data_IF_322938146005
#
_entry.id   IF_322938146005
#
_cell.length_a   1.000
_cell.length_b   1.000
_cell.length_c   1.000
_cell.angle_alpha   90.00
_cell.angle_beta   90.00
_cell.angle_gamma   90.00
#
_symmetry.space_group_name_H-M   'P 1'
#
loop_
_entity.id
_entity.type
_entity.pdbx_description
1 polymer ?
#
# COMPACT_ATOMS: atom_id res chain seq x y z
N UNK A 1 25.76 -7.12 0.31
CA UNK A 1 26.74 -8.01 1.43
C UNK A 1 26.68 -7.45 2.34
N UNK A 2 27.16 -6.23 2.85
CA UNK A 2 26.92 -5.42 4.34
C UNK A 2 26.14 -5.70 5.11
N UNK A 3 25.13 -5.26 4.64
CA UNK A 3 23.51 -5.62 5.70
C UNK A 3 23.15 -7.13 5.97
N UNK A 4 23.84 -8.00 4.90
CA UNK A 4 23.79 -8.88 5.37
C UNK A 4 24.75 -9.84 6.57
N UNK A 5 25.72 -8.79 6.26
CA UNK A 5 26.82 -9.33 7.52
C UNK A 5 26.63 -8.96 8.65
N UNK A 6 25.91 -7.48 8.67
CA UNK A 6 25.31 -6.95 10.13
C UNK A 6 23.48 -7.55 10.41
N UNK A 7 23.49 -8.35 9.62
CA UNK A 7 22.14 -9.22 10.31
C UNK A 7 20.85 -9.14 9.54
N UNK A 8 20.93 -8.04 8.31
CA UNK A 8 19.59 -7.97 8.35
C UNK A 8 19.30 -9.16 7.30
N UNK A 9 17.98 -9.20 7.65
CA UNK A 9 17.09 -10.51 6.62
C UNK A 9 16.54 -9.83 6.07
N UNK A 10 15.72 -8.76 5.91
CA UNK A 10 14.65 -8.02 5.18
C UNK A 10 14.50 -7.10 5.07
N UNK A 11 14.42 -6.30 3.79
CA UNK A 11 14.84 -5.16 3.37
C UNK A 11 13.28 -4.88 2.46
N UNK A 12 12.39 -3.52 3.13
CA UNK A 12 11.82 -3.39 2.09
C UNK A 12 12.55 -1.43 1.32
N UNK A 13 12.04 -1.86 -0.21
CA UNK A 13 12.02 -0.49 -1.09
C UNK A 13 10.50 -0.42 -0.84
N UNK A 14 10.75 1.31 -0.35
CA UNK A 14 9.46 1.62 -0.11
C UNK A 14 9.32 3.24 -2.00
N UNK A 15 8.53 3.27 -2.64
CA UNK A 15 8.50 3.58 -3.64
C UNK A 15 7.76 5.38 -3.30
N UNK A 16 8.31 6.32 -4.18
CA UNK A 16 7.73 7.53 -3.91
C UNK A 16 6.67 7.78 -4.09
N UNK A 17 5.60 7.72 -3.45
CA UNK A 17 4.29 8.21 -3.78
C UNK A 17 3.67 9.93 -3.99
N UNK A 18 3.76 10.97 -5.16
CA UNK A 18 4.15 12.07 -5.19
C UNK A 18 2.77 12.77 -4.55
N UNK A 19 2.71 12.96 -3.11
CA UNK A 19 1.59 13.55 -2.61
C UNK A 19 1.43 15.15 -2.85
N UNK A 20 2.64 15.53 -2.63
CA UNK A 20 2.79 17.04 -3.31
C UNK A 20 3.01 17.38 -5.09
N UNK A 21 1.93 18.41 -5.22
CA UNK A 21 1.92 18.78 -6.22
C UNK A 21 3.55 19.12 -6.86
N UNK A 22 4.13 18.60 -8.12
CA UNK A 22 5.09 19.14 -8.97
C UNK A 22 6.48 17.99 -8.29
N UNK A 23 6.16 16.99 -7.80
CA UNK A 23 7.01 16.05 -7.14
C UNK A 23 6.95 14.30 -8.03
N UNK A 24 5.93 14.48 -8.97
CA UNK A 24 6.02 13.45 -9.55
C UNK A 24 7.22 13.11 -10.40
N UNK A 25 8.18 13.64 -10.77
CA UNK A 25 9.38 13.09 -11.43
C UNK A 25 9.99 12.67 -10.06
N UNK A 26 9.62 12.18 -8.87
CA UNK A 26 10.24 11.42 -8.12
C UNK A 26 9.80 10.14 -8.08
N UNK A 27 8.52 9.97 -8.65
CA UNK A 27 8.01 8.65 -9.16
C UNK A 27 8.95 7.50 -9.95
N UNK A 28 9.05 6.97 -9.83
CA UNK A 28 9.77 5.45 -10.45
C UNK A 28 9.14 5.18 -12.11
N UNK A 29 9.40 5.29 -12.88
CA UNK A 29 9.05 5.18 -14.14
C UNK A 29 8.71 3.79 -14.48
N UNK A 30 8.49 3.40 -15.51
CA UNK A 30 8.23 1.51 -15.87
C UNK A 30 9.70 1.23 -16.10
N UNK A 31 10.51 1.75 -16.34
CA UNK A 31 12.24 1.28 -16.32
C UNK A 31 12.96 0.99 -14.93
N UNK A 32 12.73 2.14 -13.81
CA UNK A 32 12.77 2.12 -12.58
C UNK A 32 12.82 0.83 -12.03
N UNK A 33 10.82 0.48 -12.01
CA UNK A 33 10.17 -0.35 -11.71
C UNK A 33 11.04 -1.84 -12.00
N UNK A 34 11.10 -1.93 -13.48
CA UNK A 34 11.62 -3.16 -13.59
C UNK A 34 13.33 -3.46 -12.70
N UNK A 35 14.14 -2.52 -13.08
CA UNK A 35 15.40 -2.52 -12.52
C UNK A 35 15.31 -2.69 -10.98
N UNK A 36 14.46 -2.00 -10.14
CA UNK A 36 13.64 -2.58 -8.87
C UNK A 36 13.91 -3.98 -8.39
N UNK A 37 12.49 -4.29 -9.29
CA UNK A 37 11.80 -6.04 -9.38
C UNK A 37 12.97 -7.03 -9.55
N UNK A 38 14.15 -6.53 -10.67
CA UNK A 38 15.10 -7.31 -11.15
C UNK A 38 16.61 -7.52 -9.73
N UNK A 39 16.51 -6.38 -9.15
CA UNK A 39 17.31 -6.16 -8.65
C UNK A 39 16.58 -6.92 -6.89
N UNK A 40 15.77 -6.62 -6.20
CA UNK A 40 15.37 -6.95 -5.56
C UNK A 40 15.25 -8.69 -5.50
N UNK A 41 14.87 -9.63 -6.06
CA UNK A 41 15.00 -10.75 -6.85
C UNK A 41 16.25 -11.70 -6.96
N UNK A 42 17.20 -10.37 -7.07
CA UNK A 42 18.77 -11.23 -7.26
C UNK A 42 19.19 -11.42 -5.70
N UNK A 43 18.62 -9.96 -4.70
CA UNK A 43 18.96 -10.44 -3.37
C UNK A 43 18.36 -11.55 -2.53
N UNK A 44 17.46 -11.93 -2.82
CA UNK A 44 16.80 -12.78 -2.47
C UNK A 44 17.10 -14.12 -2.74
N UNK A 45 17.72 -14.16 -3.85
CA UNK A 45 18.37 -15.57 -4.42
C UNK A 45 20.08 -15.57 -3.90
N UNK A 46 20.46 -14.24 -4.40
CA UNK A 46 22.11 -14.36 -3.51
C UNK A 46 22.10 -14.21 -2.24
N UNK A 47 21.67 -13.21 -1.63
CA UNK A 47 22.11 -12.98 -0.16
C UNK A 47 20.97 -13.26 0.53
N UNK A 48 20.27 -14.50 0.04
CA UNK A 48 19.25 -14.78 0.94
C UNK A 48 18.18 -13.70 2.43
N UNK A 49 18.25 -12.74 1.75
CA UNK A 49 17.57 -11.54 1.87
C UNK A 49 16.35 -10.99 1.62
N UNK A 50 15.06 -11.51 2.50
CA UNK A 50 13.34 -11.27 1.74
C UNK A 50 13.73 -9.85 1.54
N UNK A 51 13.30 -9.20 -0.07
CA UNK A 51 13.02 -8.36 -0.38
C UNK A 51 11.84 -7.46 -0.39
N UNK A 52 11.05 -6.54 -0.31
CA UNK A 52 9.31 -6.60 -0.60
C UNK A 52 9.98 -5.34 -1.21
N UNK A 53 9.10 -4.97 -2.22
CA UNK A 53 8.86 -3.80 -3.68
C UNK A 53 7.04 -3.36 -2.64
N UNK A 54 7.58 -2.07 -1.78
CA UNK A 54 5.92 -1.47 -1.53
C UNK A 54 5.79 -0.10 -1.88
N UNK A 55 4.87 0.30 -3.19
CA UNK A 55 3.46 -0.45 -3.84
C UNK A 55 4.40 -1.27 -4.97
N UNK A 56 4.24 -2.44 -4.94
CA UNK A 56 4.22 -2.81 -6.39
C UNK A 56 4.55 -4.50 -6.38
N UNK A 57 4.75 -4.78 -5.42
CA UNK A 57 4.99 -6.77 -5.89
C UNK A 57 3.35 -7.25 -5.24
N UNK A 58 2.36 -6.43 -5.32
CA UNK A 58 1.00 -6.96 -4.63
C UNK A 58 0.15 -7.74 -5.85
N UNK A 59 1.03 -7.69 -7.35
CA UNK A 59 0.20 -7.90 -8.44
C UNK A 59 0.19 -9.34 -8.09
N UNK A 60 1.49 -10.42 -7.22
CA UNK A 60 0.77 -11.73 -7.12
C UNK A 60 -0.15 -12.18 -6.28
N UNK A 61 -0.65 -10.85 -5.57
CA UNK A 61 -1.90 -11.33 -4.47
C UNK A 61 -3.05 -10.92 -5.70
N UNK A 62 -3.01 -10.75 -6.72
CA UNK A 62 -4.42 -10.04 -7.15
C UNK A 62 -4.48 -8.54 -7.28
N UNK A 63 -3.28 -7.50 -7.01
CA UNK A 63 -3.86 -6.29 -6.70
C UNK A 63 -3.40 -5.79 -4.96
N UNK A 64 -3.50 -4.69 -4.94
CA UNK A 64 -3.12 -3.78 -3.82
C UNK A 64 -3.79 -4.62 -2.46
N UNK A 65 -2.88 -4.62 -1.53
CA UNK A 65 -3.16 -5.14 -0.34
C UNK A 65 -4.08 -4.72 0.82
N UNK A 66 -3.98 -3.14 0.46
CA UNK A 66 -4.75 -2.33 1.54
C UNK A 66 -5.79 -3.01 1.70
N UNK A 67 -6.58 -2.04 2.93
CA UNK A 67 -8.04 -2.07 3.19
C UNK A 67 -8.46 -3.55 4.13
N UNK A 68 -7.24 -3.91 4.57
CA UNK A 68 -7.48 -5.44 5.33
C UNK A 68 -7.57 -6.35 4.68
N UNK A 69 -7.18 -6.34 3.23
CA UNK A 69 -6.92 -7.68 1.99
C UNK A 69 -5.49 -7.89 2.68
N UNK A 70 -4.56 -7.96 2.93
CA UNK A 70 -3.36 -7.99 3.83
C UNK A 70 -2.89 -7.19 4.83
N UNK A 71 -2.91 -6.22 4.97
CA UNK A 71 -2.84 -5.09 5.98
C UNK A 71 -4.07 -4.07 6.06
N UNK A 72 -3.73 -3.12 6.76
CA UNK A 72 -4.66 -1.63 7.43
C UNK A 72 -3.62 -0.43 7.99
N UNK A 73 -3.94 0.72 7.91
CA UNK A 73 -3.26 1.46 8.50
C UNK A 73 -4.08 2.03 9.80
N UNK A 74 -2.99 2.43 10.93
CA UNK A 74 -3.81 3.02 11.90
C UNK A 74 -2.66 4.60 12.09
N UNK A 75 -4.10 5.36 11.87
CA UNK A 75 -3.21 6.60 11.98
C UNK A 75 -3.03 6.96 13.42
N UNK A 76 -1.36 8.35 14.21
CA UNK A 76 -1.56 8.57 15.15
C UNK A 76 -2.58 8.70 15.94
N UNK A 77 -3.78 9.28 15.48
CA UNK A 77 -4.67 9.90 16.14
C UNK A 77 -5.98 8.97 16.04
N UNK A 78 -5.13 7.52 15.73
CA UNK A 78 -6.35 6.39 16.17
C UNK A 78 -7.35 6.07 14.75
N UNK A 79 -7.16 7.05 13.62
CA UNK A 79 -8.16 6.75 12.14
C UNK A 79 -7.94 5.67 12.11
N UNK A 80 -8.66 4.36 10.93
CA UNK A 80 -8.59 3.60 10.89
C UNK A 80 -8.85 3.49 9.07
N UNK A 81 -7.26 3.58 8.79
CA UNK A 81 -7.86 3.81 7.10
C UNK A 81 -6.88 2.55 6.74
N UNK A 82 -7.49 2.86 4.73
CA UNK A 82 -6.99 1.73 4.16
C UNK A 82 -5.42 1.33 3.74
N UNK A 83 -4.73 2.47 4.06
CA UNK A 83 -3.33 2.21 3.87
C UNK A 83 -2.88 3.79 4.33
N UNK A 84 -1.43 4.30 4.77
CA UNK A 84 -0.76 5.20 4.67
C UNK A 84 -0.54 6.17 3.77
N UNK A 85 -0.77 5.70 2.39
CA UNK A 85 -1.09 5.93 1.13
C UNK A 85 -2.11 6.69 0.81
N UNK A 86 -3.45 6.43 1.92
CA UNK A 86 -5.04 6.55 1.58
C UNK A 86 -5.44 6.87 2.68
N UNK A 87 -5.51 8.32 2.92
CA UNK A 87 -5.30 8.36 5.10
C UNK A 87 -7.00 9.05 4.65
N UNK A 88 -7.89 8.31 4.65
CA UNK A 88 -9.51 8.25 4.23
C UNK A 88 -10.29 7.04 5.39
N UNK A 89 -10.68 8.15 6.53
CA UNK A 89 -11.28 7.17 7.58
C UNK A 89 -12.37 7.88 7.94
N UNK A 90 -13.39 7.01 8.54
CA UNK A 90 -15.13 6.88 8.87
C UNK A 90 -14.91 6.28 10.27
N UNK A 91 -13.83 5.54 10.76
CA UNK A 91 -13.18 5.06 12.51
C UNK A 91 -12.58 5.42 12.95
N UNK A 92 -12.18 5.59 14.54
CA UNK A 92 -11.29 5.69 15.30
C UNK A 92 -11.26 4.70 16.19
N UNK A 93 -10.26 4.26 16.53
CA UNK A 93 -10.39 2.45 17.40
C UNK A 93 -10.28 3.96 18.87
N UNK A 94 -10.47 5.09 19.37
CA UNK A 94 -11.20 5.40 20.54
C UNK A 94 -12.59 4.97 20.88
N UNK A 95 -13.56 4.64 19.59
CA UNK A 95 -14.45 5.11 19.58
C UNK A 95 -15.16 3.85 19.25
N UNK A 96 -14.33 2.69 18.72
CA UNK A 96 -14.70 1.16 18.16
C UNK A 96 -13.58 0.05 18.48
N UNK A 97 -13.52 -0.89 18.91
CA UNK A 97 -13.32 -2.16 19.16
C UNK A 97 -12.57 -1.99 17.26
N UNK A 98 -10.63 -2.97 17.38
CA UNK A 98 -10.59 -3.32 16.59
C UNK A 98 -11.27 -3.89 15.09
N UNK A 99 -11.76 -5.36 16.08
CA UNK A 99 -12.83 -6.49 15.62
C UNK A 99 -13.50 -5.25 14.91
N UNK A 100 -14.86 -4.40 15.12
CA UNK A 100 -15.64 -3.92 14.69
C UNK A 100 -14.98 -3.18 13.12
N UNK A 101 -13.66 -1.85 13.32
CA UNK A 101 -13.15 -1.62 12.62
C UNK A 101 -12.56 -2.18 11.63
N UNK A 102 -12.47 -3.55 11.66
CA UNK A 102 -11.93 -4.65 10.52
C UNK A 102 -12.94 -5.01 9.65
N UNK A 103 -14.58 -4.66 10.44
CA UNK A 103 -15.92 -4.91 9.73
C UNK A 103 -16.20 -4.05 9.10
N UNK A 104 -15.60 -2.51 9.01
CA UNK A 104 -15.98 -1.18 8.37
C UNK A 104 -16.80 -1.48 7.12
N UNK A 105 -17.38 -1.20 6.44
CA UNK A 105 -18.27 -0.97 5.57
C UNK A 105 -17.48 0.18 4.47
N UNK A 106 -16.60 0.87 4.83
CA UNK A 106 -15.63 1.61 3.82
C UNK A 106 -14.64 0.76 3.32
N UNK A 107 -13.97 0.11 4.39
CA UNK A 107 -12.79 -1.17 4.22
C UNK A 107 -13.41 -2.05 3.20
N UNK A 108 -14.64 -2.32 3.55
CA UNK A 108 -15.53 -3.72 3.02
C UNK A 108 -15.68 -2.85 0.94
N UNK A 109 -16.08 -1.70 0.94
CA UNK A 109 -16.06 -1.46 -0.24
C UNK A 109 -15.42 -1.04 -1.09
N UNK A 110 -13.98 -0.77 -0.18
CA UNK A 110 -12.61 -0.66 -0.73
C UNK A 110 -12.18 -2.09 -1.34
N UNK A 111 -11.97 -3.10 -0.94
CA UNK A 111 -11.96 -4.48 -0.79
C UNK A 111 -12.67 -5.25 -1.68
N UNK A 112 -13.60 -4.99 -2.33
CA UNK A 112 -14.79 -5.33 -3.45
C UNK A 112 -14.37 -4.58 -4.39
N UNK A 113 -13.90 -2.93 -4.58
CA UNK A 113 -13.75 -2.62 -5.81
C UNK A 113 -11.85 -2.88 -6.74
N UNK A 114 -12.37 -4.47 -7.04
CA UNK A 114 -10.75 -4.37 -7.58
C UNK A 114 -10.28 -4.10 -8.75
N UNK A 115 -11.30 -2.96 -9.55
CA UNK A 115 -10.55 -2.22 -10.88
C UNK A 115 -9.60 -1.26 -10.17
N UNK A 116 -10.07 -0.35 -8.85
CA UNK A 116 -9.38 0.14 -7.68
C UNK A 116 -7.73 0.00 -7.15
N UNK A 117 -8.38 -1.18 -7.19
CA UNK A 117 -6.66 -1.93 -6.35
C UNK A 117 -5.76 -2.31 -7.30
N UNK A 118 -5.97 -2.74 -9.07
CA UNK A 118 -5.07 -3.48 -10.07
C UNK A 118 -4.01 -2.12 -10.24
N UNK A 119 -3.39 -3.05 -9.78
CA UNK A 119 -1.62 -2.25 -9.84
C UNK A 119 -0.95 -2.57 -11.21
N UNK A 120 -1.57 -3.18 -12.38
CA UNK A 120 -0.56 -3.57 -13.35
C UNK A 120 -0.03 -1.77 -13.80
N UNK A 121 -0.51 -1.34 -13.67
CA UNK A 121 0.08 -0.20 -14.43
C UNK A 121 1.19 0.93 -13.59
N UNK A 122 1.76 0.05 -12.59
CA UNK A 122 2.56 0.37 -11.66
C UNK A 122 1.95 1.31 -9.95
N UNK A 123 3.46 1.63 -9.75
CA UNK A 123 2.74 2.58 -8.38
C UNK A 123 1.67 2.30 -7.72
N UNK A 124 1.35 3.52 -7.00
CA UNK A 124 0.33 3.18 -5.82
C UNK A 124 -1.50 3.43 -6.50
N UNK A 125 -2.07 2.39 -6.21
CA UNK A 125 -2.82 1.80 -6.74
C UNK A 125 -4.65 3.00 -6.25
N UNK A 126 -4.46 2.74 -4.49
CA UNK A 126 -5.60 3.95 -3.86
C UNK A 126 -4.98 4.90 -4.12
N UNK A 127 -4.09 5.51 -4.44
CA UNK A 127 -3.31 6.99 -4.53
C UNK A 127 -3.82 7.86 -6.08
N UNK A 128 -3.92 7.16 -6.97
CA UNK A 128 -4.15 7.01 -8.00
C UNK A 128 -6.41 6.70 -8.80
N UNK A 129 -6.69 6.57 -7.45
CA UNK A 129 -7.58 6.04 -7.58
C UNK A 129 -8.27 7.04 -6.10
N UNK A 130 -7.65 7.61 -5.81
CA UNK A 130 -7.54 8.17 -4.40
C UNK A 130 -9.63 9.47 -4.74
N UNK A 131 -9.89 9.90 -5.51
CA UNK A 131 -11.19 10.55 -5.63
C UNK A 131 -12.29 9.34 -6.09
N UNK A 132 -11.91 8.41 -6.14
CA UNK A 132 -13.33 6.82 -6.27
C UNK A 132 -13.14 6.52 -4.67
N UNK A 133 -12.03 6.43 -4.00
CA UNK A 133 -12.35 6.07 -2.47
C UNK A 133 -12.55 7.22 -1.75
N UNK A 134 -12.71 8.41 -1.62
CA UNK A 134 -13.35 9.69 -1.12
C UNK A 134 -14.86 9.26 -1.61
N UNK A 135 -15.39 8.80 -2.76
CA UNK A 135 -16.59 8.59 -2.99
C UNK A 135 -17.16 7.64 -2.16
N UNK A 136 -16.42 6.11 -1.98
CA UNK A 136 -16.96 5.56 -1.33
C UNK A 136 -16.82 5.59 0.24
N UNK A 137 -15.95 6.32 0.65
CA UNK A 137 -15.95 7.38 1.87
C UNK A 137 -17.18 7.50 2.31
N UNK A 138 -17.60 8.52 1.60
CA UNK A 138 -18.86 9.68 1.37
C UNK A 138 -20.29 8.47 1.60
N UNK A 139 -20.38 7.53 0.77
CA UNK A 139 -21.27 6.58 0.51
C UNK A 139 -21.52 5.70 1.68
N UNK A 140 -20.47 5.39 2.44
CA UNK A 140 -20.55 4.33 3.80
C UNK A 140 -20.74 5.36 5.02
N UNK A 141 -20.99 6.20 5.07
CA UNK A 141 -20.96 7.45 6.29
C UNK A 141 -21.91 7.19 6.85
N UNK A 142 -23.21 6.53 5.87
CA UNK A 142 -24.69 6.47 6.53
C UNK A 142 -24.75 5.20 8.09
#
# INVERSE_FOLDING_TARGET
RELKWRGCRLIFFIEYVPFEAGTENLELDQAGRETLMKRSNSLGKREQILAVDFPGDEDIFGGCLAAGRGFLHIGADGAVEPCPFSPFSNLNLRDVSFQEALGSKFLAAVRENHDMLDETSGGCALFRNRDKVEVLLQQTRN
#
